data_IF_430185663125
#
_entry.id   IF_430185663125
#
_cell.length_a   1.000
_cell.length_b   1.000
_cell.length_c   1.000
_cell.angle_alpha   90.00
_cell.angle_beta   90.00
_cell.angle_gamma   90.00
#
_symmetry.space_group_name_H-M   'P 1'
#
loop_
_entity.id
_entity.type
_entity.pdbx_description
1 polymer ?
#
# COMPACT_ATOMS: atom_id res chain seq x y z
N UNK A 1 -21.99 -22.17 -23.88
CA UNK A 1 -21.04 -21.43 -23.48
C UNK A 1 -21.45 -20.64 -23.02
N UNK A 2 -22.83 -20.39 -22.38
CA UNK A 2 -23.13 -18.81 -21.85
C UNK A 2 -22.17 -18.98 -19.74
N UNK A 3 -22.45 -20.40 -19.29
CA UNK A 3 -22.00 -20.90 -17.94
C UNK A 3 -20.46 -20.03 -17.59
N UNK A 4 -19.48 -20.49 -19.07
CA UNK A 4 -17.59 -19.88 -18.88
C UNK A 4 -17.94 -18.30 -18.43
N UNK A 5 -18.35 -17.74 -19.67
CA UNK A 5 -18.75 -16.17 -19.61
C UNK A 5 -18.84 -15.68 -18.12
N UNK A 6 -20.02 -16.25 -17.92
CA UNK A 6 -20.66 -15.81 -16.67
C UNK A 6 -19.18 -16.22 -15.18
N UNK A 7 -18.94 -17.14 -14.97
CA UNK A 7 -18.20 -17.17 -14.08
C UNK A 7 -16.28 -16.72 -14.28
N UNK A 8 -15.91 -16.14 -15.30
CA UNK A 8 -15.16 -15.14 -15.48
C UNK A 8 -15.46 -14.08 -15.20
N UNK A 9 -17.03 -13.33 -15.20
CA UNK A 9 -17.54 -12.19 -14.93
C UNK A 9 -17.42 -12.12 -13.10
N UNK A 10 -17.57 -13.11 -12.66
CA UNK A 10 -17.94 -13.36 -11.33
C UNK A 10 -16.41 -13.37 -10.45
N UNK A 11 -15.56 -13.90 -11.70
CA UNK A 11 -13.65 -13.60 -10.97
C UNK A 11 -13.41 -12.18 -11.11
N UNK A 12 -13.91 -11.34 -12.56
CA UNK A 12 -13.66 -10.16 -12.30
C UNK A 12 -14.23 -9.25 -11.47
N UNK A 13 -15.06 -9.03 -10.69
CA UNK A 13 -15.51 -8.71 -9.37
C UNK A 13 -15.06 -8.92 -8.43
N UNK A 14 -14.32 -9.90 -7.88
CA UNK A 14 -12.84 -9.86 -7.16
C UNK A 14 -12.09 -8.24 -6.71
N UNK A 15 -12.82 -7.66 -6.08
CA UNK A 15 -12.08 -6.22 -5.50
C UNK A 15 -11.56 -6.35 -4.45
N UNK A 16 -10.46 -6.60 -4.83
CA UNK A 16 -9.43 -6.97 -3.58
C UNK A 16 -8.99 -5.94 -3.14
N UNK A 17 -8.99 -4.77 -3.04
CA UNK A 17 -9.05 -2.98 -2.53
C UNK A 17 -10.08 -3.17 -1.53
N UNK A 18 -11.12 -3.88 -2.53
CA UNK A 18 -12.34 -3.27 -0.75
C UNK A 18 -12.01 -5.11 0.02
N UNK A 19 -11.35 -5.76 -0.41
CA UNK A 19 -11.54 -6.80 0.96
C UNK A 19 -10.13 -6.81 1.78
N UNK A 20 -9.17 -6.12 1.31
CA UNK A 20 -7.88 -5.87 2.03
C UNK A 20 -8.45 -4.27 3.23
N UNK A 21 -9.40 -3.52 2.64
CA UNK A 21 -10.07 -2.42 2.94
C UNK A 21 -10.76 -3.27 4.46
N UNK A 22 -11.76 -3.93 4.45
CA UNK A 22 -12.26 -5.26 5.33
C UNK A 22 -11.62 -5.20 6.18
N UNK A 23 -10.01 -6.09 5.88
CA UNK A 23 -9.76 -6.85 6.90
C UNK A 23 -8.72 -5.90 7.58
N UNK A 24 -7.87 -4.53 7.37
CA UNK A 24 -7.67 -3.22 7.80
C UNK A 24 -8.26 -2.74 8.97
N UNK A 25 -10.30 -2.54 8.44
CA UNK A 25 -10.87 -2.39 9.61
C UNK A 25 -10.82 -3.25 10.51
N UNK A 26 -10.97 -4.63 10.08
CA UNK A 26 -10.69 -5.73 11.32
C UNK A 26 -9.72 -5.63 12.42
N UNK A 27 -8.30 -5.09 11.61
CA UNK A 27 -6.90 -4.85 12.38
C UNK A 27 -7.38 -3.36 13.29
N UNK A 28 -7.91 -2.32 12.82
CA UNK A 28 -8.23 -1.60 13.74
C UNK A 28 -9.52 -1.60 15.11
N UNK A 29 -10.25 -2.08 15.08
CA UNK A 29 -11.33 -2.81 16.02
C UNK A 29 -10.31 -3.44 17.25
N UNK A 30 -9.35 -4.31 16.78
CA UNK A 30 -8.66 -5.10 17.65
C UNK A 30 -7.85 -4.32 18.39
N UNK A 31 -7.02 -2.77 17.52
CA UNK A 31 -6.59 -2.26 18.39
C UNK A 31 -7.48 -1.54 19.10
N UNK A 32 -8.32 -1.03 18.59
CA UNK A 32 -9.17 -0.22 19.86
C UNK A 32 -9.66 -0.99 20.49
N UNK A 33 -9.95 -2.52 20.74
CA UNK A 33 -10.30 -3.11 21.74
C UNK A 33 -9.60 -3.42 22.87
N UNK A 34 -7.97 -3.68 22.12
CA UNK A 34 -6.66 -3.88 23.21
C UNK A 34 -6.58 -2.33 24.17
N UNK A 35 -6.90 -1.10 23.11
CA UNK A 35 -6.27 0.36 23.98
C UNK A 35 -7.40 0.56 24.63
N UNK A 36 -8.96 -0.03 25.07
CA UNK A 36 -9.92 0.40 25.62
C UNK A 36 -10.06 -0.88 26.82
N UNK A 37 -9.40 -1.73 27.09
CA UNK A 37 -9.27 -3.05 27.78
C UNK A 37 -8.43 -3.00 28.61
N UNK A 38 -6.45 -1.57 28.13
CA UNK A 38 -5.83 -1.73 28.83
C UNK A 38 -5.08 -3.38 29.67
N UNK A 39 -4.77 -4.05 28.86
CA UNK A 39 -4.32 -5.61 29.77
C UNK A 39 -3.22 -5.10 30.65
N UNK A 40 -2.28 -3.98 29.80
CA UNK A 40 -0.95 -3.63 30.69
C UNK A 40 -1.27 -2.85 32.40
N UNK A 41 -2.31 -2.95 32.56
CA UNK A 41 -2.89 -1.87 33.85
C UNK A 41 -4.02 -2.52 34.43
N UNK A 42 -4.51 -4.32 33.19
CA UNK A 42 -5.60 -4.77 34.36
C UNK A 42 -4.93 -6.18 34.85
N UNK A 43 -5.81 -6.62 36.25
CA UNK A 43 -5.72 -8.38 36.46
C UNK A 43 -4.75 -9.43 35.60
N UNK A 44 -4.07 -9.81 36.07
CA UNK A 44 -3.51 -10.97 35.24
C UNK A 44 -4.54 -11.87 34.52
N UNK A 45 -5.99 -12.48 34.79
CA UNK A 45 -6.74 -12.96 34.24
C UNK A 45 -7.18 -11.97 33.46
N UNK A 46 -7.55 -11.02 33.45
CA UNK A 46 -8.22 -10.05 32.39
C UNK A 46 -6.98 -9.93 31.21
N UNK A 47 -5.71 -9.33 31.79
CA UNK A 47 -4.70 -9.58 30.36
C UNK A 47 -4.87 -10.51 30.01
N UNK A 48 -4.35 -11.99 30.15
CA UNK A 48 -4.68 -13.08 29.55
C UNK A 48 -5.53 -13.27 28.37
N UNK A 49 -7.04 -13.03 29.15
CA UNK A 49 -8.08 -12.54 28.68
C UNK A 49 -8.47 -11.82 26.85
N UNK A 50 -7.96 -10.48 27.32
CA UNK A 50 -7.43 -9.51 26.58
C UNK A 50 -6.48 -9.92 25.44
N UNK A 51 -5.58 -10.84 25.84
CA UNK A 51 -4.53 -10.77 24.85
C UNK A 51 -4.78 -12.34 24.02
N UNK A 52 -5.28 -13.05 24.61
CA UNK A 52 -5.88 -14.25 24.10
C UNK A 52 -6.51 -14.02 22.89
N UNK A 53 -7.64 -13.48 23.13
CA UNK A 53 -8.45 -12.67 22.07
C UNK A 53 -8.02 -11.71 21.11
N UNK A 54 -6.97 -11.29 21.58
CA UNK A 54 -6.30 -9.91 20.30
C UNK A 54 -5.52 -11.06 19.39
N UNK A 55 -4.44 -11.67 19.75
CA UNK A 55 -4.00 -12.73 19.41
C UNK A 55 -4.37 -13.86 18.50
N UNK A 56 -5.58 -14.13 18.46
CA UNK A 56 -6.53 -14.72 17.85
C UNK A 56 -7.05 -13.98 17.05
N UNK A 57 -7.48 -12.91 16.95
CA UNK A 57 -7.93 -11.81 15.98
C UNK A 57 -6.52 -12.03 15.00
N UNK A 58 -5.53 -11.17 15.40
CA UNK A 58 -4.38 -11.76 14.60
C UNK A 58 -4.06 -12.92 13.80
N UNK A 59 -4.34 -13.74 14.38
CA UNK A 59 -3.91 -14.83 13.73
C UNK A 59 -5.23 -15.04 12.43
N UNK A 60 -6.66 -14.99 12.23
CA UNK A 60 -7.67 -14.45 11.14
C UNK A 60 -6.71 -13.90 10.67
N UNK A 61 -6.48 -12.53 10.88
CA UNK A 61 -5.99 -11.43 9.78
C UNK A 61 -4.92 -11.77 9.16
N UNK A 62 -3.83 -12.27 10.03
CA UNK A 62 -2.81 -13.04 9.16
C UNK A 62 -3.12 -13.78 7.98
N UNK A 63 -3.92 -14.81 8.14
CA UNK A 63 -4.61 -15.97 7.51
C UNK A 63 -5.80 -14.62 6.19
N UNK A 64 -6.00 -14.48 6.07
CA UNK A 64 -7.24 -13.56 5.31
C UNK A 64 -5.79 -12.48 4.79
N UNK A 65 -4.66 -11.85 4.80
CA UNK A 65 -4.44 -11.55 4.37
C UNK A 65 -3.06 -12.25 3.56
N UNK A 66 -2.97 -13.13 4.30
CA UNK A 66 -1.89 -14.48 3.10
C UNK A 66 -2.00 -14.56 1.66
N UNK A 67 -3.10 -14.22 0.71
CA UNK A 67 -3.07 -14.25 -0.64
C UNK A 67 -2.30 -13.00 -0.86
N UNK A 68 -2.41 -11.79 -0.03
CA UNK A 68 -1.51 -10.55 -0.68
C UNK A 68 -0.32 -10.34 -0.38
N UNK A 69 -0.17 -10.83 1.46
CA UNK A 69 1.27 -10.62 1.41
C UNK A 69 1.74 -11.96 2.68
N UNK A 70 2.33 -13.20 1.63
CA UNK A 70 2.58 -14.61 1.51
C UNK A 70 3.69 -14.73 3.14
N UNK A 71 4.94 -13.84 2.72
CA UNK A 71 6.08 -13.95 3.51
C UNK A 71 5.62 -13.44 4.69
N UNK A 72 5.25 -12.34 4.93
CA UNK A 72 4.71 -11.86 6.44
C UNK A 72 3.94 -12.11 7.64
N UNK A 73 3.08 -12.89 6.44
CA UNK A 73 2.03 -13.14 7.56
C UNK A 73 2.83 -14.94 8.20
N UNK A 74 3.13 -15.51 6.89
CA UNK A 74 3.96 -16.89 7.63
C UNK A 74 4.88 -16.49 8.28
N UNK A 75 5.41 -15.62 8.37
CA UNK A 75 5.85 -15.46 9.94
C UNK A 75 5.71 -14.88 10.89
N UNK A 76 4.19 -14.59 10.60
CA UNK A 76 3.54 -14.10 11.61
C UNK A 76 2.85 -15.28 12.46
N UNK A 77 2.57 -16.15 11.34
CA UNK A 77 1.49 -17.34 11.95
C UNK A 77 2.72 -18.39 12.50
N UNK A 78 4.07 -18.60 12.00
CA UNK A 78 5.29 -19.18 13.15
C UNK A 78 5.55 -18.75 14.28
N UNK A 79 4.90 -17.50 14.66
CA UNK A 79 5.02 -16.74 15.85
C UNK A 79 3.81 -17.74 16.79
N UNK A 80 3.21 -18.60 16.71
CA UNK A 80 1.65 -18.85 17.12
C UNK A 80 1.95 -20.22 17.00
N UNK A 81 3.25 -20.75 16.30
CA UNK A 81 3.31 -22.37 16.34
C UNK A 81 2.10 -23.00 15.56
N UNK A 82 1.88 -21.49 14.55
CA UNK A 82 0.66 -22.31 14.17
C UNK A 82 0.68 -22.27 12.44
N UNK A 83 0.12 -23.98 11.89
CA UNK A 83 0.60 -24.35 10.47
C UNK A 83 -0.48 -24.30 9.58
N UNK A 84 -1.07 -23.32 9.99
CA UNK A 84 -2.78 -23.17 9.30
C UNK A 84 -2.45 -22.08 8.19
N UNK A 85 -1.78 -21.79 7.58
CA UNK A 85 -1.10 -20.71 6.46
C UNK A 85 -2.14 -20.93 5.51
N UNK A 86 -2.73 -21.45 4.61
CA UNK A 86 -3.10 -21.52 3.24
C UNK A 86 -4.64 -21.93 3.48
N UNK A 87 -4.99 -22.53 4.76
CA UNK A 87 -6.45 -22.82 4.77
C UNK A 87 -7.54 -21.98 5.23
N UNK A 88 -8.63 -21.08 4.73
CA UNK A 88 -9.51 -20.46 5.25
C UNK A 88 -10.89 -21.39 5.61
N UNK A 89 -10.26 -22.51 6.07
CA UNK A 89 -11.22 -22.99 6.74
C UNK A 89 -10.83 -23.57 8.37
N UNK A 90 -9.59 -23.22 8.40
CA UNK A 90 -8.83 -22.96 9.54
C UNK A 90 -9.12 -21.88 10.63
N UNK A 91 -10.07 -20.79 9.86
CA UNK A 91 -10.46 -19.32 10.44
C UNK A 91 -11.14 -19.65 11.61
N UNK A 92 -12.03 -20.74 11.82
CA UNK A 92 -12.84 -20.80 12.90
C UNK A 92 -12.11 -21.60 13.88
N UNK A 93 -11.17 -22.29 13.86
CA UNK A 93 -10.12 -22.91 14.83
C UNK A 93 -9.59 -21.59 15.25
N UNK A 94 -9.90 -21.97 17.10
CA UNK A 94 -9.18 -20.89 17.99
C UNK A 94 -7.86 -21.38 18.59
N UNK A 95 -6.91 -20.53 18.80
CA UNK A 95 -5.53 -21.01 19.56
C UNK A 95 -5.98 -21.28 21.05
N UNK A 96 -6.09 -22.42 21.58
CA UNK A 96 -6.41 -22.64 22.77
C UNK A 96 -5.13 -23.32 23.69
N UNK A 97 -4.41 -22.41 24.81
CA UNK A 97 -3.15 -23.17 25.62
C UNK A 97 -1.95 -23.84 24.43
N UNK A 98 -2.03 -23.17 23.59
CA UNK A 98 -0.65 -22.39 22.96
C UNK A 98 0.17 -21.86 23.36
N UNK A 99 2.13 -22.65 22.99
CA UNK A 99 2.74 -22.20 23.45
C UNK A 99 3.51 -21.06 22.61
N UNK A 100 3.40 -19.76 22.55
CA UNK A 100 3.82 -19.16 21.24
C UNK A 100 5.17 -18.63 21.66
N UNK A 101 5.82 -18.35 20.72
CA UNK A 101 7.50 -18.52 19.82
C UNK A 101 7.97 -17.34 20.42
N UNK A 102 9.16 -16.64 20.91
CA UNK A 102 9.62 -15.31 20.90
C UNK A 102 9.13 -14.31 19.99
N UNK A 103 9.06 -13.20 20.56
CA UNK A 103 8.62 -12.09 19.25
C UNK A 103 9.66 -11.91 18.72
N UNK A 104 9.74 -11.64 16.99
CA UNK A 104 10.42 -11.46 16.39
C UNK A 104 9.74 -10.13 15.28
N UNK A 105 10.89 -9.26 14.84
CA UNK A 105 10.13 -8.22 14.02
C UNK A 105 9.64 -9.08 12.90
N UNK A 106 8.60 -8.81 12.32
CA UNK A 106 7.95 -9.02 10.94
C UNK A 106 8.98 -8.41 9.90
N UNK A 107 9.01 -7.36 9.80
CA UNK A 107 9.63 -6.04 8.94
C UNK A 107 10.96 -5.27 9.83
N UNK A 108 11.96 -5.16 9.06
CA UNK A 108 12.72 -4.37 9.05
C UNK A 108 12.30 -3.24 8.48
N UNK A 109 12.81 -1.94 9.34
CA UNK A 109 12.81 -0.67 9.16
C UNK A 109 13.69 0.01 7.87
N UNK A 110 12.88 0.32 6.51
CA UNK A 110 14.48 0.56 5.63
C UNK A 110 14.89 1.69 5.88
N UNK A 111 16.67 1.53 6.14
CA UNK A 111 17.17 2.79 6.21
C UNK A 111 17.56 3.77 4.99
N UNK A 112 17.48 5.31 5.11
CA UNK A 112 17.56 5.70 3.89
C UNK A 112 18.60 5.69 3.27
N UNK A 113 19.58 5.32 3.70
CA UNK A 113 21.02 5.29 3.13
C UNK A 113 20.89 3.72 2.01
N UNK A 114 20.56 2.91 2.13
CA UNK A 114 20.68 2.14 1.46
C UNK A 114 19.55 2.58 -0.45
N UNK A 115 18.55 2.93 -0.05
CA UNK A 115 17.96 3.79 -0.61
C UNK A 115 18.65 4.12 -1.83
N UNK A 116 19.44 5.14 -1.72
CA UNK A 116 20.53 5.40 -2.50
C UNK A 116 21.54 4.61 -3.45
N UNK A 117 22.13 3.33 -2.66
CA UNK A 117 22.70 3.22 -2.87
C UNK A 117 22.31 1.69 -4.10
N UNK A 118 21.32 1.67 -3.92
CA UNK A 118 20.30 0.30 -5.45
C UNK A 118 19.98 0.98 -6.61
N UNK A 119 19.33 2.43 -6.37
CA UNK A 119 18.98 3.17 -7.53
C UNK A 119 20.38 3.58 -8.14
N UNK A 120 21.63 4.21 -7.56
CA UNK A 120 22.51 4.56 -8.32
C UNK A 120 22.98 3.45 -9.41
N UNK A 121 22.76 1.92 -9.07
CA UNK A 121 22.76 0.68 -9.97
C UNK A 121 23.11 0.71 -11.10
N UNK A 122 21.27 1.31 -11.88
CA UNK A 122 20.67 0.87 -12.93
C UNK A 122 20.07 1.47 -13.99
N UNK A 123 20.28 2.63 -13.58
CA UNK A 123 19.77 3.41 -15.15
C UNK A 123 20.76 5.03 -15.21
N UNK A 124 21.06 4.17 -16.35
CA UNK A 124 22.42 5.40 -16.83
C UNK A 124 21.50 6.43 -17.86
N UNK A 125 20.29 6.54 -17.33
CA UNK A 125 19.04 7.61 -18.19
C UNK A 125 18.54 8.82 -16.98
N UNK A 126 19.04 8.58 -15.61
CA UNK A 126 17.87 9.28 -14.73
C UNK A 126 19.28 10.38 -14.83
N UNK A 127 18.53 11.66 -14.98
CA UNK A 127 19.43 13.22 -14.39
C UNK A 127 19.52 13.19 -13.16
N UNK A 128 20.12 13.68 -12.66
CA UNK A 128 20.73 13.92 -11.21
C UNK A 128 20.09 15.38 -11.02
N UNK A 129 19.73 15.32 -10.04
CA UNK A 129 18.62 17.22 -9.46
C UNK A 129 19.63 18.41 -9.99
N UNK A 130 21.23 18.04 -9.89
CA UNK A 130 22.15 19.07 -10.69
C UNK A 130 22.23 19.59 -12.00
N UNK A 131 21.71 18.54 -12.98
CA UNK A 131 21.60 18.16 -13.83
C UNK A 131 19.94 18.81 -14.49
N UNK A 132 19.12 18.83 -13.68
CA UNK A 132 17.78 19.14 -13.30
C UNK A 132 17.90 20.67 -13.33
N UNK A 133 18.42 20.98 -11.96
CA UNK A 133 18.66 22.22 -11.98
C UNK A 133 19.15 23.55 -12.99
N UNK A 134 19.56 22.97 -14.09
CA UNK A 134 20.82 23.66 -15.35
C UNK A 134 19.22 23.86 -16.14
N UNK A 135 18.29 23.52 -15.81
CA UNK A 135 16.84 23.62 -16.93
C UNK A 135 15.94 24.44 -16.34
N UNK A 136 16.26 25.63 -16.73
CA UNK A 136 15.39 26.60 -16.49
C UNK A 136 13.82 27.33 -16.83
N UNK A 137 13.10 27.00 -15.68
CA UNK A 137 11.96 27.01 -15.75
C UNK A 137 11.42 28.50 -15.30
N UNK A 138 10.09 28.68 -16.11
CA UNK A 138 9.90 30.23 -15.91
C UNK A 138 8.74 29.90 -15.75
N UNK A 139 7.70 30.97 -15.36
CA UNK A 139 5.93 31.84 -15.42
C UNK A 139 5.85 32.50 -16.69
N UNK A 140 5.31 32.04 -17.65
CA UNK A 140 4.76 32.89 -18.73
C UNK A 140 3.01 33.30 -18.80
N UNK A 141 3.24 34.38 -18.86
CA UNK A 141 1.48 35.31 -19.01
C UNK A 141 1.37 34.68 -20.53
N UNK A 142 -0.05 33.88 -20.78
CA UNK A 142 -0.81 33.87 -21.98
C UNK A 142 -1.16 34.90 -22.29
N UNK A 143 -0.84 35.55 -23.60
CA UNK A 143 -1.22 36.80 -23.97
C UNK A 143 -2.85 36.59 -24.85
N UNK A 144 -2.33 35.63 -25.60
CA UNK A 144 -3.38 35.40 -26.90
C UNK A 144 -3.58 33.40 -26.99
N UNK A 145 -4.62 32.94 -27.40
CA UNK A 145 -4.70 31.51 -27.55
C UNK A 145 -5.77 31.61 -28.72
N UNK A 146 -5.09 30.89 -29.68
CA UNK A 146 -5.54 30.70 -31.06
C UNK A 146 -5.70 28.94 -31.34
N UNK A 147 -7.18 28.57 -32.08
CA UNK A 147 -6.86 26.76 -32.49
C UNK A 147 -6.48 27.02 -33.77
N UNK A 148 -5.85 25.91 -34.43
CA UNK A 148 -5.56 25.78 -35.64
C UNK A 148 -6.13 24.95 -36.63
N UNK A 149 -6.42 25.54 -37.34
CA UNK A 149 -7.60 24.81 -38.53
C UNK A 149 -7.11 23.28 -39.18
N UNK A 150 -6.02 23.33 -39.05
CA UNK A 150 -5.53 21.55 -39.43
C UNK A 150 -5.24 21.10 -38.72
N UNK A 151 -5.56 21.14 -37.30
CA UNK A 151 -4.85 20.06 -35.87
C UNK A 151 -5.88 20.90 -34.91
N UNK A 152 -7.69 19.54 -34.99
CA UNK A 152 -8.49 20.17 -33.78
C UNK A 152 -7.84 19.55 -32.49
N UNK A 153 -6.35 19.18 -32.35
CA UNK A 153 -5.91 19.05 -30.70
C UNK A 153 -5.02 20.27 -30.26
N UNK A 154 -4.19 20.76 -31.34
CA UNK A 154 -3.33 21.48 -30.97
C UNK A 154 -3.59 23.21 -31.17
N UNK A 155 -3.57 23.63 -29.79
CA UNK A 155 -3.85 25.44 -29.67
C UNK A 155 -1.90 26.19 -29.65
N UNK A 156 -2.48 27.21 -30.65
CA UNK A 156 -1.28 27.96 -30.60
C UNK A 156 -1.30 29.33 -29.58
N UNK A 157 -0.12 28.89 -28.49
CA UNK A 157 -0.23 30.67 -27.63
C UNK A 157 0.62 31.32 -27.59
N UNK A 158 0.55 32.35 -27.75
CA UNK A 158 1.53 33.49 -27.99
C UNK A 158 1.96 33.38 -26.10
N UNK A 159 3.01 34.02 -25.62
CA UNK A 159 3.69 33.51 -24.16
C UNK A 159 4.30 34.87 -23.81
N UNK A 160 4.13 36.11 -23.00
CA UNK A 160 4.70 36.43 -22.06
C UNK A 160 5.68 36.26 -21.34
N UNK A 161 6.81 35.94 -21.63
CA UNK A 161 7.64 35.79 -20.59
C UNK A 161 8.79 36.81 -19.88
N UNK A 162 8.62 37.95 -19.44
CA UNK A 162 9.09 39.34 -19.12
C UNK A 162 10.02 39.68 -20.04
N UNK A 163 11.12 39.36 -19.17
CA UNK A 163 12.32 39.70 -19.60
C UNK A 163 13.01 39.02 -20.70
N UNK A 164 12.66 37.98 -21.23
CA UNK A 164 12.83 37.01 -22.35
C UNK A 164 11.92 37.35 -23.25
N UNK A 165 11.23 38.42 -23.22
CA UNK A 165 10.56 38.79 -24.34
C UNK A 165 9.32 37.97 -25.12
N UNK A 166 8.35 37.44 -25.95
CA UNK A 166 7.23 36.84 -26.12
C UNK A 166 7.96 35.71 -27.13
N UNK A 167 7.16 34.73 -26.64
CA UNK A 167 7.23 33.13 -27.12
C UNK A 167 5.86 32.68 -27.63
N UNK A 168 6.35 32.22 -28.91
CA UNK A 168 4.88 31.11 -29.35
C UNK A 168 5.44 29.55 -29.38
N UNK A 169 3.96 28.93 -28.77
CA UNK A 169 4.13 27.72 -28.12
C UNK A 169 3.05 27.02 -29.02
N UNK A 170 3.06 26.07 -28.96
CA UNK A 170 2.17 24.73 -29.62
C UNK A 170 1.69 24.15 -28.77
N UNK A 171 0.67 23.95 -28.26
CA UNK A 171 0.08 22.97 -26.87
C UNK A 171 -0.77 21.96 -27.20
N UNK A 172 -1.08 20.64 -27.05
CA UNK A 172 -2.25 20.15 -27.38
C UNK A 172 -2.26 18.88 -26.29
#
# INVERSE_FOLDING_TARGET
>A
TSSAASDVYKRQDLNLSKSVKIIMKMADEVNKYINENEPWKSSEEKAVEVSSTAINCFRVISILLNPVLPTITSKALEIFNDSATNDFNNIKDYLVDTKINPYKPLLKRLEKAKINEEIEMEDSNLINIKDFAKVELRVAKIVKAEGIEEADKLIKLHLDVGDLGERTVFAG
#
